data_IF_639906946007
#
_entry.id   IF_639906946007
#
_cell.length_a   1.000
_cell.length_b   1.000
_cell.length_c   1.000
_cell.angle_alpha   90.00
_cell.angle_beta   90.00
_cell.angle_gamma   90.00
#
_symmetry.space_group_name_H-M   'P 1'
#
loop_
_entity.id
_entity.type
_entity.pdbx_description
1 polymer ?
#
# COMPACT_ATOMS: atom_id res chain seq x y z
N UNK A 1 4.94 12.91 -11.34
CA UNK A 1 5.29 11.69 -10.87
C UNK A 1 6.16 12.14 -9.19
N UNK A 2 5.88 11.33 -8.46
CA UNK A 2 6.25 11.78 -7.04
C UNK A 2 7.41 11.40 -6.43
N UNK A 3 8.58 12.05 -6.31
CA UNK A 3 9.60 12.25 -5.89
C UNK A 3 10.31 12.71 -4.60
N UNK A 4 10.91 11.62 -3.74
CA UNK A 4 11.05 11.73 -2.35
C UNK A 4 12.20 13.28 -2.26
N UNK A 5 11.80 13.97 -1.32
CA UNK A 5 12.46 15.02 -1.37
C UNK A 5 13.78 14.50 -0.35
N UNK A 6 15.42 15.83 -1.10
CA UNK A 6 16.21 15.21 0.06
C UNK A 6 16.17 15.10 1.63
N UNK A 7 15.73 16.00 2.14
CA UNK A 7 14.90 15.94 3.67
C UNK A 7 14.27 14.41 4.00
N UNK A 8 13.21 13.96 3.00
CA UNK A 8 12.42 13.15 3.64
C UNK A 8 13.89 11.66 3.10
N UNK A 9 14.71 11.86 2.29
CA UNK A 9 15.93 10.67 2.72
C UNK A 9 16.48 10.37 3.41
N UNK A 10 16.72 11.72 4.06
CA UNK A 10 17.71 11.89 5.41
C UNK A 10 16.98 11.57 6.65
N UNK A 11 15.51 11.77 6.62
CA UNK A 11 14.31 11.98 7.26
C UNK A 11 14.70 10.07 7.61
N UNK A 12 14.26 9.75 6.90
CA UNK A 12 14.21 7.76 6.56
C UNK A 12 15.53 7.16 6.97
N UNK A 13 16.58 7.64 6.57
CA UNK A 13 17.90 7.30 6.91
C UNK A 13 18.21 7.28 8.41
N UNK A 14 18.39 8.89 8.98
CA UNK A 14 18.25 8.49 10.28
C UNK A 14 17.28 8.07 11.38
N UNK A 15 16.00 8.13 10.94
CA UNK A 15 15.26 7.05 11.77
C UNK A 15 14.45 6.14 11.43
N UNK A 16 14.58 5.61 10.48
CA UNK A 16 14.85 4.40 9.75
C UNK A 16 12.74 4.17 9.50
N UNK A 17 12.07 5.47 9.29
CA UNK A 17 11.13 5.51 8.82
C UNK A 17 10.44 6.66 8.25
N UNK A 18 9.70 6.47 7.53
CA UNK A 18 9.44 7.75 6.62
C UNK A 18 7.24 7.89 7.15
N UNK A 19 6.40 8.81 7.41
CA UNK A 19 4.94 8.95 7.53
C UNK A 19 4.88 10.03 7.14
N UNK A 20 3.70 10.10 6.35
CA UNK A 20 2.81 11.10 5.66
C UNK A 20 3.10 11.64 4.86
N UNK A 21 3.33 10.39 3.95
CA UNK A 21 3.49 10.83 2.25
C UNK A 21 1.72 10.59 1.94
N UNK A 22 1.91 11.91 1.04
CA UNK A 22 0.27 11.56 0.23
C UNK A 22 1.10 11.15 -0.82
N UNK A 23 0.06 9.96 -1.41
CA UNK A 23 0.58 8.75 -2.66
C UNK A 23 -0.86 8.95 -3.23
N UNK A 24 -1.93 8.91 -2.98
CA UNK A 24 -2.89 8.53 -3.41
C UNK A 24 -4.10 9.76 -3.34
N UNK A 25 -4.60 9.92 -4.70
CA UNK A 25 -5.71 11.37 -4.57
C UNK A 25 -7.09 10.88 -3.72
N UNK A 26 -7.79 11.65 -2.79
CA UNK A 26 -9.48 11.07 -2.73
C UNK A 26 -9.91 9.86 -3.59
N UNK A 27 -10.20 10.25 -5.04
CA UNK A 27 -11.04 9.71 -5.71
C UNK A 27 -10.41 8.31 -5.72
N UNK A 28 -8.97 8.15 -6.20
CA UNK A 28 -7.96 6.50 -6.06
C UNK A 28 -8.14 5.50 -5.23
N UNK A 29 -8.20 6.74 -3.46
CA UNK A 29 -8.38 6.04 -2.12
C UNK A 29 -10.22 5.75 -2.36
N UNK A 30 -10.78 6.48 -2.20
CA UNK A 30 -12.26 5.89 -2.92
C UNK A 30 -12.61 4.63 -3.72
N UNK A 31 -11.74 4.29 -4.35
CA UNK A 31 -11.84 3.44 -5.65
C UNK A 31 -11.52 2.09 -4.94
N UNK A 32 -10.03 2.04 -4.53
CA UNK A 32 -9.63 1.06 -4.14
C UNK A 32 -10.77 0.39 -2.47
N UNK A 33 -10.78 1.19 -1.70
CA UNK A 33 -11.69 1.36 -0.94
C UNK A 33 -13.25 0.39 -1.41
N UNK A 34 -14.25 0.60 -2.76
CA UNK A 34 -15.06 -0.26 -2.93
C UNK A 34 -14.37 -1.36 -3.20
N UNK A 35 -13.41 -1.31 -4.06
CA UNK A 35 -12.56 -2.53 -4.41
C UNK A 35 -12.40 -3.85 -3.45
N UNK A 36 -12.47 -2.81 -2.10
CA UNK A 36 -12.23 -3.54 -0.80
C UNK A 36 -12.97 -4.27 -0.10
N UNK A 37 -14.16 -3.11 -0.28
CA UNK A 37 -15.40 -3.68 0.51
C UNK A 37 -16.10 -4.69 -0.53
N UNK A 38 -16.20 -4.94 -1.44
CA UNK A 38 -16.54 -5.82 -2.16
C UNK A 38 -15.97 -7.09 -1.62
N UNK A 39 -14.50 -7.35 -2.02
CA UNK A 39 -13.81 -8.57 -1.28
C UNK A 39 -13.94 -8.52 0.07
N UNK A 40 -14.35 -8.23 0.94
CA UNK A 40 -15.00 -8.35 2.16
C UNK A 40 -16.16 -8.92 1.96
N UNK A 41 -16.92 -8.22 1.43
CA UNK A 41 -18.34 -8.70 1.11
C UNK A 41 -18.45 -9.96 0.73
N UNK A 42 -17.50 -10.87 -0.16
CA UNK A 42 -17.29 -11.81 -0.28
C UNK A 42 -16.33 -12.45 -0.13
N UNK A 43 -15.46 -12.32 1.23
CA UNK A 43 -14.36 -13.39 1.74
C UNK A 43 -14.80 -13.47 3.28
N UNK A 44 -16.18 -12.07 3.38
CA UNK A 44 -16.22 -12.07 4.94
C UNK A 44 -15.30 -11.40 5.74
N UNK A 45 -15.59 -10.75 6.83
CA UNK A 45 -14.70 -9.98 7.81
C UNK A 45 -13.69 -10.44 8.46
N UNK A 46 -13.81 -11.56 9.22
CA UNK A 46 -12.97 -12.23 9.31
C UNK A 46 -11.76 -13.18 9.01
N UNK A 47 -11.67 -13.00 7.35
CA UNK A 47 -10.98 -13.64 6.78
C UNK A 47 -9.95 -12.39 6.05
N UNK A 48 -10.50 -11.09 6.18
CA UNK A 48 -10.00 -9.89 5.76
C UNK A 48 -9.28 -9.16 7.03
N UNK A 49 -9.64 -9.84 8.19
CA UNK A 49 -9.06 -8.98 9.48
C UNK A 49 -7.44 -9.29 9.42
N UNK A 50 -6.97 -10.48 9.23
CA UNK A 50 -5.44 -10.76 9.01
C UNK A 50 -5.61 -11.71 8.18
N UNK A 51 -6.31 -12.02 7.47
CA UNK A 51 -5.72 -13.73 6.27
C UNK A 51 -5.38 -13.09 5.16
N UNK A 52 -5.81 -11.79 4.58
CA UNK A 52 -5.32 -11.55 3.19
C UNK A 52 -3.50 -11.16 3.19
N UNK A 53 -2.90 -12.72 2.77
CA UNK A 53 -1.61 -12.43 2.77
C UNK A 53 -1.37 -12.71 1.03
N UNK A 54 -0.83 -11.95 0.44
CA UNK A 54 -0.40 -11.92 -0.92
C UNK A 54 -1.27 -12.34 -1.74
N UNK A 55 -2.55 -11.35 -1.26
CA UNK A 55 -3.54 -11.00 -2.01
C UNK A 55 -3.35 -10.67 -3.74
N UNK A 56 -2.40 -9.92 -3.98
CA UNK A 56 -2.15 -9.76 -5.25
C UNK A 56 -2.08 -10.42 -6.61
N UNK A 57 -1.81 -11.88 -5.90
CA UNK A 57 -2.05 -12.85 -7.01
C UNK A 57 -3.58 -12.92 -7.64
N UNK A 58 -3.97 -12.69 -6.68
CA UNK A 58 -5.17 -12.99 -6.97
C UNK A 58 -6.40 -11.70 -7.28
N UNK A 59 -6.24 -10.90 -6.47
CA UNK A 59 -6.64 -9.16 -6.78
C UNK A 59 -6.13 -8.42 -7.57
N UNK A 60 -6.27 -7.99 -8.73
CA UNK A 60 -5.75 -7.02 -9.42
C UNK A 60 -5.78 -5.82 -8.68
N UNK A 61 -6.59 -5.24 -7.92
CA UNK A 61 -6.07 -3.76 -7.15
C UNK A 61 -5.23 -4.04 -6.30
N UNK A 62 -5.31 -5.31 -5.90
CA UNK A 62 -3.85 -5.08 -4.65
C UNK A 62 -2.43 -5.23 -5.65
N UNK A 63 -2.33 -5.96 -6.42
CA UNK A 63 -1.04 -5.31 -7.60
C UNK A 63 -1.40 -4.34 -7.62
N UNK A 64 -2.32 -3.55 -8.19
CA UNK A 64 -2.58 -1.92 -8.82
C UNK A 64 -1.48 -0.85 -7.32
N UNK A 65 -2.33 -0.91 -6.35
CA UNK A 65 -1.87 -0.42 -5.30
C UNK A 65 -0.41 -1.06 -5.27
N UNK A 66 0.12 -2.25 -5.16
CA UNK A 66 1.28 -2.74 -4.83
C UNK A 66 2.83 -1.73 -5.82
N UNK A 67 2.14 -1.67 -7.10
CA UNK A 67 2.90 -1.50 -7.76
C UNK A 67 2.66 -0.20 -8.59
N UNK A 68 2.03 1.11 -7.70
CA UNK A 68 1.44 2.08 -8.17
C UNK A 68 3.22 3.02 -8.67
N UNK A 69 2.94 3.70 -9.50
CA UNK A 69 4.19 4.64 -10.44
C UNK A 69 4.20 5.13 -9.08
N UNK A 70 3.50 6.28 -8.75
CA UNK A 70 4.16 6.89 -7.58
C UNK A 70 4.80 6.41 -6.28
N UNK A 71 4.39 5.14 -5.80
CA UNK A 71 5.43 4.75 -4.97
C UNK A 71 6.16 4.08 -5.45
N UNK A 72 6.23 3.31 -6.49
CA UNK A 72 7.73 2.76 -7.03
C UNK A 72 8.42 4.00 -7.29
N UNK A 73 8.44 4.88 -7.66
CA UNK A 73 9.08 6.37 -7.79
C UNK A 73 10.05 6.33 -6.65
N UNK A 74 9.03 6.55 -5.80
CA UNK A 74 9.49 6.94 -4.07
C UNK A 74 10.51 5.61 -3.73
N UNK A 75 10.37 4.10 -3.63
CA UNK A 75 10.53 3.14 -3.19
C UNK A 75 12.09 3.22 -4.30
N UNK A 76 12.19 3.32 -5.13
CA UNK A 76 13.36 3.60 -6.26
C UNK A 76 14.31 4.54 -5.75
N UNK A 77 13.57 5.65 -5.42
CA UNK A 77 14.59 6.95 -5.03
C UNK A 77 15.21 6.55 -3.22
N UNK A 78 14.66 5.18 -2.51
CA UNK A 78 14.99 5.17 -1.38
C UNK A 78 16.29 3.70 -1.43
N UNK A 79 15.76 2.45 -2.60
CA UNK A 79 16.60 1.51 -2.63
C UNK A 79 17.69 1.06 -4.24
N UNK A 80 17.08 2.05 -4.70
CA UNK A 80 17.63 1.85 -6.07
C UNK A 80 16.67 0.98 -7.36
N UNK A 81 17.12 1.01 -8.49
CA UNK A 81 15.87 0.66 -9.22
C UNK A 81 15.71 -0.63 -9.57
N UNK A 82 16.28 -1.80 -8.83
CA UNK A 82 16.05 -2.66 -9.08
C UNK A 82 15.31 -3.25 -7.99
N UNK A 83 13.73 -3.14 -8.35
CA UNK A 83 12.55 -3.57 -6.91
C UNK A 83 12.19 -5.04 -7.45
N UNK A 84 11.63 -5.73 -5.73
CA UNK A 84 10.83 -6.53 -6.26
C UNK A 84 9.65 -6.89 -5.27
N UNK A 85 8.32 -7.00 -5.41
CA UNK A 85 7.50 -7.40 -4.35
C UNK A 85 7.35 -8.62 -3.82
N UNK A 86 7.88 -8.41 -2.67
CA UNK A 86 8.63 -9.82 -1.79
C UNK A 86 6.81 -10.01 -1.21
N UNK A 87 6.10 -9.58 -1.02
CA UNK A 87 4.29 -9.95 -0.30
C UNK A 87 3.71 -8.67 0.12
N UNK A 88 2.39 -9.00 0.11
CA UNK A 88 1.87 -7.99 0.77
C UNK A 88 0.75 -8.81 1.34
N UNK A 89 0.38 -7.91 2.48
CA UNK A 89 -0.62 -8.23 3.68
C UNK A 89 -1.81 -7.23 3.83
N UNK A 90 -2.29 -7.56 4.13
CA UNK A 90 -3.88 -6.42 4.93
C UNK A 90 -4.05 -6.56 6.46
N UNK A 91 -3.94 -5.61 7.26
CA UNK A 91 -4.39 -5.68 8.34
C UNK A 91 -5.15 -4.88 8.93
N UNK A 92 -6.62 -5.44 8.80
CA UNK A 92 -8.03 -4.57 9.24
C UNK A 92 -8.04 -4.34 10.43
N UNK A 93 -8.45 -2.87 11.01
CA UNK A 93 -8.92 -2.86 12.40
C UNK A 93 -10.16 -2.04 12.40
N UNK A 94 -10.94 -2.95 12.95
CA UNK A 94 -12.17 -3.07 12.67
C UNK A 94 -12.59 -2.05 14.36
N UNK A 95 -13.59 -1.17 13.79
CA UNK A 95 -13.95 -0.39 15.29
C UNK A 95 -14.81 -1.47 16.48
N UNK A 96 -14.33 -1.03 17.64
CA UNK A 96 -14.95 -2.05 18.43
C UNK A 96 -16.73 -1.58 19.14
N UNK A 97 -17.23 -2.74 18.94
CA UNK A 97 -18.51 -2.54 18.82
C UNK A 97 -19.23 -2.58 20.37
#
# INVERSE_FOLDING_TARGET
>A
MLKMGSNQKKTYREQGFLNGIDLFSDDEISGYRKQFDALEARLGRETCQIGLVNSHFEERFVWDMATDPGLLDQMQDLMGEDLMVLGTHFFCKYPVE
#
